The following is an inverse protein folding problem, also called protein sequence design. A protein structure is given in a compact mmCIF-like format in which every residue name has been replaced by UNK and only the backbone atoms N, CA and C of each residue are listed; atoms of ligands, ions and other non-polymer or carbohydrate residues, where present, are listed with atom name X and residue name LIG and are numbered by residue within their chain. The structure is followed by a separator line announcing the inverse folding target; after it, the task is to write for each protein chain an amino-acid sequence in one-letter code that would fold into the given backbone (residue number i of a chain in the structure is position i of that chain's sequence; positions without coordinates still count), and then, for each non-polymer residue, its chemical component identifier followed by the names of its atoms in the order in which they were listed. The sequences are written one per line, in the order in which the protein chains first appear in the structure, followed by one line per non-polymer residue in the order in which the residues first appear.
data_IF_943123238166
#
_entry.id   IF_943123238166
#
_cell.length_a   1.000
_cell.length_b   1.000
_cell.length_c   1.000
_cell.angle_alpha   90.00
_cell.angle_beta   90.00
_cell.angle_gamma   90.00
#
_symmetry.space_group_name_H-M   'P 1'
#
loop_
_entity.id
_entity.type
_entity.pdbx_description
1 polymer ?
#
# COMPACT_ATOMS: atom_id res chain seq x y z
N UNK A 1 29.40 -16.34 -12.59
CA UNK A 1 27.78 -17.35 -12.75
C UNK A 1 27.02 -17.37 -11.42
N UNK A 2 27.78 -18.38 -10.33
CA UNK A 2 27.36 -18.72 -9.12
C UNK A 2 27.25 -17.03 -8.33
N UNK A 3 27.65 -16.55 -8.31
CA UNK A 3 26.93 -15.14 -7.30
C UNK A 3 25.89 -14.68 -7.63
N UNK A 4 25.66 -14.83 -9.29
CA UNK A 4 23.97 -14.62 -9.72
C UNK A 4 23.26 -15.26 -9.41
N UNK A 5 23.29 -16.83 -9.52
CA UNK A 5 22.36 -18.21 -8.54
C UNK A 5 22.59 -17.77 -7.36
N UNK A 6 23.03 -17.70 -6.47
CA UNK A 6 22.93 -17.18 -5.08
C UNK A 6 22.36 -16.21 -4.60
N UNK A 7 22.03 -15.05 -5.43
CA UNK A 7 21.22 -14.03 -5.26
C UNK A 7 20.31 -14.06 -5.38
N UNK A 8 19.79 -14.93 -6.70
CA UNK A 8 18.16 -15.70 -7.06
C UNK A 8 18.04 -16.31 -6.09
N UNK A 9 18.62 -17.32 -5.61
CA UNK A 9 18.21 -18.03 -4.37
C UNK A 9 18.24 -17.26 -3.02
N UNK A 10 18.53 -16.29 -2.77
CA UNK A 10 18.16 -15.29 -1.45
C UNK A 10 17.16 -14.35 -1.45
N UNK A 11 16.81 -13.83 -2.78
CA UNK A 11 15.51 -13.44 -3.19
C UNK A 11 14.33 -14.27 -3.46
N UNK A 12 14.56 -15.82 -3.78
CA UNK A 12 13.20 -16.36 -3.90
C UNK A 12 12.94 -17.24 -2.08
N UNK A 13 14.02 -17.44 -1.45
CA UNK A 13 13.60 -17.89 -0.07
C UNK A 13 12.93 -16.65 0.67
N UNK A 14 13.24 -15.48 0.33
CA UNK A 14 12.78 -14.27 0.93
C UNK A 14 11.70 -13.90 0.66
N UNK A 15 11.12 -14.10 -0.64
CA UNK A 15 9.82 -13.98 -1.09
C UNK A 15 9.02 -14.86 -0.68
N UNK A 16 9.68 -16.94 -0.89
CA UNK A 16 8.85 -17.56 0.32
C UNK A 16 8.44 -17.15 1.17
N UNK A 17 9.48 -16.94 2.33
CA UNK A 17 9.20 -16.42 3.71
C UNK A 17 8.11 -15.20 4.08
N UNK A 18 8.48 -14.38 2.78
CA UNK A 18 7.16 -13.26 2.64
C UNK A 18 5.92 -14.04 2.70
N UNK A 19 5.49 -14.95 1.91
CA UNK A 19 4.65 -15.40 1.28
C UNK A 19 3.80 -16.17 2.33
N UNK A 20 4.97 -17.28 2.90
CA UNK A 20 4.36 -18.02 4.28
C UNK A 20 3.99 -17.29 5.35
N UNK A 21 4.93 -16.43 5.47
CA UNK A 21 4.41 -15.24 6.79
C UNK A 21 2.88 -14.68 6.47
N UNK A 22 2.82 -14.59 5.18
CA UNK A 22 1.63 -13.61 4.88
C UNK A 22 0.28 -14.73 4.76
N UNK A 23 0.78 -15.86 4.62
CA UNK A 23 -0.51 -17.19 4.76
C UNK A 23 -0.96 -17.22 6.00
N UNK A 24 -0.29 -16.99 7.00
CA UNK A 24 -0.85 -16.93 8.32
C UNK A 24 -2.09 -15.82 8.85
N UNK A 25 -1.51 -15.03 7.78
CA UNK A 25 -2.64 -13.34 7.86
C UNK A 25 -3.04 -13.13 7.00
N UNK A 26 -4.35 -14.07 6.59
CA UNK A 26 -5.70 -13.69 5.32
C UNK A 26 -5.52 -13.30 4.45
N UNK A 27 -4.74 -13.46 3.34
CA UNK A 27 -4.93 -12.58 2.08
C UNK A 27 -5.30 -11.22 2.32
N UNK A 28 -4.22 -10.28 2.17
CA UNK A 28 -4.53 -8.65 3.00
C UNK A 28 -5.14 -8.17 1.87
N UNK A 29 -6.95 -8.13 2.15
CA UNK A 29 -7.92 -7.68 1.29
C UNK A 29 -7.51 -6.38 1.66
N UNK A 30 -8.56 -5.60 0.27
CA UNK A 30 -8.09 -3.83 0.90
C UNK A 30 -9.35 -3.44 1.88
N UNK A 31 -9.00 -2.50 3.01
CA UNK A 31 -10.03 -2.07 3.86
C UNK A 31 -10.60 -1.36 3.31
N UNK A 32 -11.72 -1.27 3.78
CA UNK A 32 -12.65 -0.01 3.28
C UNK A 32 -12.21 1.45 3.56
N UNK A 33 -11.64 1.59 4.39
CA UNK A 33 -11.16 2.74 4.54
C UNK A 33 -10.34 3.22 3.76
N UNK A 34 -9.57 2.32 2.88
CA UNK A 34 -8.67 2.92 1.84
C UNK A 34 -9.39 3.28 0.30
N UNK A 35 -10.75 3.81 0.52
CA UNK A 35 -11.50 4.17 -0.81
C UNK A 35 -12.12 5.99 -0.37
N UNK A 36 -10.90 6.61 -0.05
CA UNK A 36 -10.88 7.85 0.19
C UNK A 36 -11.93 8.56 -0.99
N UNK A 37 -13.04 9.27 -0.52
CA UNK A 37 -13.56 10.03 -1.85
C UNK A 37 -13.65 11.27 -1.74
N UNK A 38 -13.45 11.95 -0.55
CA UNK A 38 -13.46 13.11 0.22
C UNK A 38 -12.84 13.95 1.52
N UNK A 39 -12.62 15.33 1.60
CA UNK A 39 -11.81 15.49 2.26
C UNK A 39 -12.10 15.22 4.05
N UNK A 40 -13.51 15.04 3.88
CA UNK A 40 -14.29 14.33 5.61
C UNK A 40 -13.32 13.09 5.85
N UNK A 41 -13.36 12.18 4.52
CA UNK A 41 -12.79 10.57 4.66
C UNK A 41 -11.19 11.03 5.07
N UNK A 42 -10.44 11.79 4.17
CA UNK A 42 -9.14 11.99 4.38
C UNK A 42 -8.83 12.37 5.93
N UNK A 43 -9.87 13.42 6.60
CA UNK A 43 -9.54 13.43 8.18
C UNK A 43 -9.74 12.40 8.64
N UNK A 44 -11.46 11.68 8.50
CA UNK A 44 -11.69 10.01 9.44
C UNK A 44 -9.95 9.51 9.52
N UNK A 45 -9.69 9.69 8.42
CA UNK A 45 -8.33 8.43 7.87
C UNK A 45 -6.89 8.81 8.71
N UNK A 46 -7.06 10.66 9.34
CA UNK A 46 -6.38 10.93 9.92
C UNK A 46 -5.92 10.74 11.37
N UNK A 47 -7.14 10.13 11.46
CA UNK A 47 -7.59 10.45 13.71
C UNK A 47 -7.74 8.77 13.60
N UNK A 48 -7.24 7.22 12.91
CA UNK A 48 -7.24 6.38 12.88
C UNK A 48 -6.72 5.60 13.91
N UNK A 49 -7.64 4.65 14.70
CA UNK A 49 -7.04 4.06 16.00
C UNK A 49 -5.35 2.96 15.27
N UNK A 50 -4.55 2.85 16.39
CA UNK A 50 -3.32 1.92 16.10
C UNK A 50 -3.16 0.57 15.80
N UNK A 51 -4.54 0.10 15.96
CA UNK A 51 -4.74 -1.03 15.49
C UNK A 51 -5.16 -1.29 13.46
N UNK A 52 -5.88 -0.28 13.36
CA UNK A 52 -6.44 0.13 12.18
C UNK A 52 -5.49 0.34 11.03
N UNK A 53 -4.45 1.63 11.70
CA UNK A 53 -3.08 2.02 11.13
C UNK A 53 -2.15 0.83 11.00
N UNK A 54 -1.81 -0.38 12.17
CA UNK A 54 -0.86 -1.27 11.65
C UNK A 54 -1.80 -2.41 10.39
N UNK A 55 -3.25 -2.80 10.24
CA UNK A 55 -3.70 -2.65 9.71
C UNK A 55 -3.41 -3.05 7.77
N UNK A 56 -3.40 -1.03 7.87
CA UNK A 56 -3.50 -0.70 6.77
C UNK A 56 -2.12 -0.59 5.99
N UNK A 57 -1.06 -0.31 7.08
CA UNK A 57 0.92 -0.28 6.80
C UNK A 57 1.07 -1.63 6.83
N UNK A 58 0.43 -2.98 7.14
CA UNK A 58 0.54 -4.05 6.74
C UNK A 58 0.14 -4.83 5.14
N UNK A 59 -1.24 -4.08 4.57
CA UNK A 59 -1.41 -3.69 3.56
C UNK A 59 -0.68 -3.35 2.49
N UNK A 60 -0.26 -2.32 2.70
CA UNK A 60 0.47 -1.42 1.97
C UNK A 60 2.01 -2.18 1.87
N UNK A 61 2.44 -3.26 2.85
CA UNK A 61 3.67 -3.39 2.39
C UNK A 61 3.55 -4.97 1.79
N UNK A 62 2.55 -5.33 1.84
CA UNK A 62 1.88 -6.59 1.35
C UNK A 62 1.93 -6.00 -0.45
N UNK A 63 1.03 -4.84 -0.75
CA UNK A 63 1.01 -4.86 -2.42
C UNK A 63 2.04 -3.84 -2.82
N UNK A 64 3.29 -3.15 -1.52
CA UNK A 64 4.52 -2.34 -2.29
C UNK A 64 5.38 -3.10 -2.42
N UNK A 65 5.12 -4.38 -1.70
CA UNK A 65 6.76 -5.61 -2.36
C UNK A 65 7.78 -4.62 -2.04
N UNK A 66 8.91 -5.10 -2.49
CA UNK A 66 10.45 -4.94 -2.21
C UNK A 66 10.88 -3.11 -2.69
N UNK A 67 10.21 -2.45 -3.11
CA UNK A 67 10.53 -1.09 -3.88
C UNK A 67 9.62 0.13 -2.99
N UNK A 68 10.50 0.87 -2.33
CA UNK A 68 9.76 1.88 -1.49
C UNK A 68 8.73 2.98 -2.55
N UNK A 69 9.36 3.03 -3.64
CA UNK A 69 8.80 4.07 -4.71
C UNK A 69 7.51 3.13 -5.11
N UNK A 70 7.54 1.82 -5.44
CA UNK A 70 6.21 1.07 -5.81
C UNK A 70 5.14 1.43 -4.88
N UNK A 71 5.86 1.29 -3.20
CA UNK A 71 5.17 0.52 -2.22
C UNK A 71 4.28 2.50 -2.03
N UNK A 72 4.91 3.61 -2.39
CA UNK A 72 4.39 4.89 -2.04
C UNK A 72 3.81 5.19 -3.29
N UNK A 73 3.21 4.66 -4.44
CA UNK A 73 2.60 5.08 -5.65
C UNK A 73 1.33 4.15 -5.25
N UNK A 74 1.27 3.12 -5.22
CA UNK A 74 0.56 1.71 -4.62
C UNK A 74 -0.58 2.53 -3.74
N UNK A 75 0.07 3.25 -2.77
CA UNK A 75 -0.26 3.73 -1.43
C UNK A 75 -1.43 4.90 -1.64
N UNK A 76 -1.12 5.57 -3.00
CA UNK A 76 -2.07 6.92 -3.26
C UNK A 76 -3.09 5.97 -4.45
N UNK A 77 -2.40 5.10 -5.17
CA UNK A 77 -3.68 4.45 -6.19
C UNK A 77 -5.03 3.77 -5.54
N UNK A 78 -4.50 2.79 -4.30
CA UNK A 78 -5.02 2.27 -3.38
C UNK A 78 -5.92 3.10 -2.60
N UNK A 79 -5.97 3.79 -2.09
CA UNK A 79 -6.31 5.27 -0.61
C UNK A 79 -7.06 6.06 -1.53
N UNK A 80 -7.18 6.63 -2.51
CA UNK A 80 -7.43 7.62 -3.08
C UNK A 80 -8.69 7.20 -4.10
N UNK A 81 -9.92 7.53 -4.80
CA UNK A 81 -10.06 7.21 -5.09
C UNK A 81 -10.28 8.14 -6.98
N UNK A 82 -9.82 8.01 -7.80
CA UNK A 82 -9.25 8.73 -9.08
C UNK A 82 -10.04 9.92 -9.28
N UNK A 83 -11.40 10.14 -8.98
CA UNK A 83 -12.02 11.32 -9.49
C UNK A 83 -11.43 12.17 -8.03
N UNK A 84 -11.52 11.55 -6.63
CA UNK A 84 -10.84 12.47 -6.09
C UNK A 84 -9.52 13.45 -5.83
N UNK A 85 -8.56 12.81 -6.43
CA UNK A 85 -7.19 12.87 -6.65
C UNK A 85 -6.78 14.37 -7.40
N UNK A 86 -7.65 14.86 -8.25
CA UNK A 86 -7.55 16.14 -8.49
C UNK A 86 -7.59 17.40 -7.07
N UNK A 87 -8.74 17.18 -6.30
CA UNK A 87 -8.48 18.01 -5.82
C UNK A 87 -7.57 18.14 -4.22
N UNK A 88 -7.18 17.19 -3.91
CA UNK A 88 -6.03 17.00 -3.35
C UNK A 88 -4.40 17.54 -3.62
N UNK A 89 -4.62 17.48 -5.40
CA UNK A 89 -3.36 17.50 -6.34
C UNK A 89 -3.34 19.37 -6.86
N UNK A 90 -1.99 19.72 -7.17
CA UNK A 90 -2.26 21.39 -7.81
C UNK A 90 -2.70 21.17 -9.08
N UNK A 91 -3.28 19.51 -10.04
CA UNK A 91 -3.68 19.34 -11.25
C UNK A 91 -5.30 19.80 -11.06
N UNK A 92 -5.88 19.78 -9.92
CA UNK A 92 -7.22 20.38 -9.81
C UNK A 92 -7.62 21.50 -9.80
N UNK A 93 -6.43 22.41 -9.63
CA UNK A 93 -6.69 23.61 -9.59
C UNK A 93 -7.12 24.95 -10.61
N UNK A 94 -7.16 23.85 -11.76
CA UNK A 94 -7.40 24.70 -13.26
C UNK A 94 -9.08 24.58 -13.49
N UNK A 95 -9.74 24.01 -12.47
CA UNK A 95 -10.68 23.49 -12.83
C UNK A 95 -12.20 23.84 -11.84
N UNK A 96 -11.57 24.92 -10.81
CA UNK A 96 -12.23 25.14 -9.64
C UNK A 96 -12.72 26.52 -10.10
#
# INVERSE_FOLDING_TARGET
MEKRLTKMETMLERILQCVESNQRSSTSSKLDILSISSVAELRAFEDIDEETYCKVMNYFHYIGSFNLKEAINLCFKESLQDAFTPCLTWWGREKQ
#
